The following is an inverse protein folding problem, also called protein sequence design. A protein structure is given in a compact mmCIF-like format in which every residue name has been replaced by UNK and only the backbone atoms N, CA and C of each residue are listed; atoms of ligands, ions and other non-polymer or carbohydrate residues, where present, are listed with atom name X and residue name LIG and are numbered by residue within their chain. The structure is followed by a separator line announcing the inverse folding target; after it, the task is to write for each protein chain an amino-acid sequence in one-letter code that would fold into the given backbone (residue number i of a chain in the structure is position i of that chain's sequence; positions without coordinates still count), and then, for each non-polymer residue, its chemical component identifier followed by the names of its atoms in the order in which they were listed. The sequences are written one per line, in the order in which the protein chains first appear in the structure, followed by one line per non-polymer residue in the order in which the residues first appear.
data_IF_872347234216
#
_entry.id   IF_872347234216
#
_cell.length_a   1.000
_cell.length_b   1.000
_cell.length_c   1.000
_cell.angle_alpha   90.00
_cell.angle_beta   90.00
_cell.angle_gamma   90.00
#
_symmetry.space_group_name_H-M   'P 1'
#
loop_
_entity.id
_entity.type
_entity.pdbx_description
1 polymer ?
#
# COMPACT_ATOMS: atom_id res chain seq x y z
N UNK A 1 -3.81 4.26 10.53
CA UNK A 1 -2.94 3.86 11.75
C UNK A 1 -2.13 2.86 11.34
N UNK A 2 -1.47 2.87 10.64
CA UNK A 2 -0.41 1.74 10.06
C UNK A 2 0.92 2.24 10.80
N UNK A 3 1.36 0.60 10.79
CA UNK A 3 2.93 0.43 11.56
C UNK A 3 3.35 0.99 12.80
N UNK A 4 2.27 0.91 13.80
CA UNK A 4 3.29 1.12 14.85
C UNK A 4 3.85 -0.54 16.03
N UNK A 5 4.87 -0.89 14.85
CA UNK A 5 5.06 -2.13 15.74
C UNK A 5 5.90 -1.90 16.82
N UNK A 6 5.52 -2.41 18.01
CA UNK A 6 6.44 -2.15 19.25
C UNK A 6 5.92 -0.40 19.54
N UNK A 7 5.01 0.04 19.42
CA UNK A 7 4.55 1.17 19.86
C UNK A 7 3.44 1.10 19.75
N UNK A 8 2.32 2.29 20.18
CA UNK A 8 0.87 2.05 20.65
C UNK A 8 0.54 3.28 22.05
N UNK A 9 -0.68 2.87 22.00
CA UNK A 9 -1.55 3.67 23.31
C UNK A 9 -0.62 3.39 24.64
N UNK A 10 -0.35 4.47 25.66
CA UNK A 10 -1.35 5.70 25.65
C UNK A 10 -0.26 6.76 24.62
N UNK A 11 -0.98 7.20 23.88
CA UNK A 11 -0.53 8.70 23.25
C UNK A 11 -0.27 9.72 24.14
N UNK A 12 0.74 10.56 23.86
CA UNK A 12 0.69 12.00 24.81
C UNK A 12 0.50 13.13 23.39
N UNK A 13 -0.05 14.18 23.89
CA UNK A 13 0.10 15.60 23.55
C UNK A 13 0.79 16.73 23.61
N UNK A 14 2.07 16.52 22.65
CA UNK A 14 2.77 17.72 23.21
C UNK A 14 2.87 19.19 23.63
N UNK A 15 1.85 19.47 22.85
CA UNK A 15 0.85 21.12 23.05
C UNK A 15 -0.57 21.49 23.39
N UNK A 16 -0.81 22.36 23.72
CA UNK A 16 -2.25 22.46 24.16
C UNK A 16 -2.93 23.26 22.64
N UNK A 17 -1.87 23.51 21.76
CA UNK A 17 -1.99 24.11 20.68
C UNK A 17 -2.44 23.12 19.76
N UNK A 18 -2.81 22.93 18.06
CA UNK A 18 -3.34 22.24 16.79
C UNK A 18 -1.55 21.99 16.55
N UNK A 19 -0.89 21.40 16.91
CA UNK A 19 0.45 21.04 16.35
C UNK A 19 0.53 19.35 15.49
N UNK A 20 -0.86 18.75 15.18
CA UNK A 20 -0.90 17.47 14.48
C UNK A 20 -0.12 16.66 14.80
N UNK A 21 1.04 16.30 16.48
CA UNK A 21 1.05 15.63 16.38
C UNK A 21 1.17 14.88 18.38
N UNK A 22 1.15 13.93 18.00
CA UNK A 22 1.18 12.68 19.32
C UNK A 22 2.58 12.19 19.39
N UNK A 23 2.49 11.62 20.45
CA UNK A 23 3.75 10.88 20.97
C UNK A 23 3.40 9.46 21.26
N UNK A 24 3.51 8.28 21.28
CA UNK A 24 2.64 7.05 21.42
C UNK A 24 3.57 6.69 22.93
N UNK A 25 3.41 6.00 23.49
CA UNK A 25 4.20 5.05 24.80
C UNK A 25 5.66 4.75 24.26
N UNK A 26 6.41 4.15 23.38
CA UNK A 26 7.49 4.00 22.61
C UNK A 26 8.42 5.01 22.48
N UNK A 27 7.78 6.41 22.42
CA UNK A 27 8.12 7.57 21.95
C UNK A 27 8.11 7.89 20.12
N UNK A 28 7.27 7.33 19.67
CA UNK A 28 6.90 7.03 18.10
C UNK A 28 6.22 8.51 17.98
N UNK A 29 6.56 9.46 17.11
CA UNK A 29 5.95 10.16 16.87
C UNK A 29 4.57 9.99 15.82
N UNK A 30 3.56 10.29 15.81
CA UNK A 30 2.58 10.02 14.99
C UNK A 30 1.99 11.47 14.93
N UNK A 31 1.45 11.25 13.28
CA UNK A 31 1.23 12.69 13.00
C UNK A 31 -0.31 12.68 11.86
N UNK A 32 -1.20 13.49 11.48
CA UNK A 32 -1.89 13.47 10.33
C UNK A 32 -1.22 13.60 9.36
N UNK A 33 -1.81 13.26 8.33
CA UNK A 33 -1.54 13.18 6.62
C UNK A 33 -1.51 14.55 5.97
N UNK A 34 -1.26 14.84 5.16
CA UNK A 34 -1.70 16.55 4.44
C UNK A 34 -2.06 17.36 4.84
N UNK A 35 -3.76 17.77 4.39
CA UNK A 35 -3.51 19.23 4.65
C UNK A 35 -4.76 18.86 6.18
N UNK A 36 -5.03 17.45 6.44
CA UNK A 36 -6.04 16.71 7.32
C UNK A 36 -6.48 17.62 8.54
N UNK A 37 -5.67 18.35 9.12
CA UNK A 37 -5.70 19.35 10.60
C UNK A 37 -6.37 20.69 9.62
N UNK A 38 -6.08 21.34 8.97
CA UNK A 38 -6.76 22.57 8.39
C UNK A 38 -8.03 22.17 7.48
N UNK A 39 -8.10 21.01 6.96
CA UNK A 39 -9.47 20.69 6.73
C UNK A 39 -10.74 20.06 7.40
N UNK A 40 -10.20 19.43 8.61
CA UNK A 40 -11.11 19.11 9.56
C UNK A 40 -11.70 20.61 10.26
N UNK A 41 -10.54 21.58 10.69
CA UNK A 41 -11.04 22.81 11.11
C UNK A 41 -12.18 23.56 10.12
N UNK A 42 -12.07 23.38 9.17
CA UNK A 42 -12.66 23.69 8.26
C UNK A 42 -13.92 23.12 8.39
N UNK A 43 -14.06 21.63 8.12
CA UNK A 43 -15.53 21.15 8.30
C UNK A 43 -15.99 21.45 10.02
N UNK A 44 -15.17 21.51 10.88
CA UNK A 44 -16.12 22.03 12.29
C UNK A 44 -16.66 23.42 11.70
N UNK A 45 -16.25 24.69 11.46
CA UNK A 45 -16.96 25.47 11.02
C UNK A 45 -18.10 25.31 10.23
N UNK A 46 -18.00 24.54 9.22
CA UNK A 46 -18.95 24.30 7.99
C UNK A 46 -20.29 23.19 8.68
N UNK A 47 -19.84 22.57 9.93
CA UNK A 47 -20.77 21.96 10.77
C UNK A 47 -21.31 22.75 11.42
N UNK A 48 -20.77 23.51 11.94
CA UNK A 48 -21.83 25.05 12.97
C UNK A 48 -22.85 25.33 12.29
N UNK A 49 -22.34 25.96 10.80
CA UNK A 49 -23.08 26.17 10.05
C UNK A 49 -24.04 25.43 9.33
N UNK A 50 -24.44 24.04 9.47
CA UNK A 50 -25.27 23.27 9.17
C UNK A 50 -24.95 23.07 8.02
N UNK A 51 -24.29 22.81 7.12
CA UNK A 51 -23.59 23.31 5.90
C UNK A 51 -23.17 20.93 5.75
N UNK A 52 -22.52 20.93 6.41
CA UNK A 52 -21.97 19.56 6.10
C UNK A 52 -22.07 18.58 7.35
N UNK A 53 -22.08 16.93 7.99
CA UNK A 53 -21.06 16.38 8.64
C UNK A 53 -19.57 15.89 8.26
N UNK A 54 -19.52 15.63 9.58
CA UNK A 54 -18.19 14.63 9.52
C UNK A 54 -18.06 13.47 10.00
N UNK A 55 -18.13 12.30 9.40
CA UNK A 55 -18.51 11.24 9.97
C UNK A 55 -17.15 10.39 9.83
N UNK A 56 -16.63 9.41 10.93
CA UNK A 56 -15.40 8.35 10.86
C UNK A 56 -15.83 6.79 10.67
N UNK A 57 -15.05 6.60 9.22
CA UNK A 57 -15.26 4.86 9.31
C UNK A 57 -14.40 4.28 9.39
N UNK A 58 -13.66 3.39 9.92
CA UNK A 58 -12.27 2.66 10.16
C UNK A 58 -12.16 1.44 10.21
N UNK A 59 -11.45 0.52 9.65
CA UNK A 59 -11.26 -1.08 9.88
C UNK A 59 -9.78 -1.12 10.73
N UNK A 60 -9.59 -0.16 11.75
CA UNK A 60 -8.26 -0.42 12.62
C UNK A 60 -8.93 -1.38 13.41
N UNK A 61 -7.92 -2.25 13.73
CA UNK A 61 -7.99 -3.30 14.58
C UNK A 61 -7.56 -3.37 16.30
N UNK A 62 -7.27 -1.92 16.17
CA UNK A 62 -6.94 -1.40 17.67
C UNK A 62 -8.14 -0.59 17.66
N UNK A 63 -9.42 -0.39 17.86
CA UNK A 63 -10.31 1.07 18.11
C UNK A 63 -10.26 1.53 19.14
N UNK A 64 -9.44 1.09 20.20
CA UNK A 64 -9.09 2.13 21.45
C UNK A 64 -8.16 3.06 21.08
N UNK A 65 -7.32 2.79 20.35
CA UNK A 65 -6.12 3.75 19.92
C UNK A 65 -6.56 5.00 18.61
N UNK A 66 -7.64 4.56 18.08
CA UNK A 66 -8.12 5.01 17.25
C UNK A 66 -9.06 6.37 17.86
N UNK A 67 -10.13 5.86 18.78
CA UNK A 67 -10.65 7.51 19.64
C UNK A 67 -9.72 7.73 20.60
N UNK A 68 -8.55 7.13 21.30
CA UNK A 68 -7.98 8.31 21.91
C UNK A 68 -7.00 8.82 21.14
N UNK A 69 -6.67 8.58 19.71
CA UNK A 69 -6.37 9.83 18.54
C UNK A 69 -7.22 10.52 18.51
N UNK A 70 -8.11 10.11 17.83
CA UNK A 70 -9.21 11.57 17.90
C UNK A 70 -9.80 12.32 19.38
N UNK A 71 -9.60 11.89 19.94
CA UNK A 71 -9.74 12.52 21.50
C UNK A 71 -8.29 14.15 21.74
N UNK A 72 -7.69 13.28 21.29
CA UNK A 72 -5.85 14.22 21.26
C UNK A 72 -5.50 14.97 19.62
N UNK A 73 -5.83 14.60 19.10
CA UNK A 73 -5.83 15.32 17.83
C UNK A 73 -6.52 16.45 17.98
N UNK A 74 -6.16 17.89 17.88
CA UNK A 74 -6.42 19.31 18.05
C UNK A 74 -6.51 19.75 16.45
N UNK A 75 -7.56 20.78 16.21
CA UNK A 75 -8.02 20.68 14.58
C UNK A 75 -8.36 22.32 14.84
N UNK A 76 -8.34 23.04 16.09
CA UNK A 76 -8.70 23.96 16.40
C UNK A 76 -8.23 24.11 17.89
N UNK A 77 -7.63 25.16 18.24
CA UNK A 77 -7.64 25.70 19.74
C UNK A 77 -8.84 24.77 20.81
N UNK A 78 -8.41 23.96 21.76
CA UNK A 78 -9.50 23.46 22.15
C UNK A 78 -10.55 22.48 21.71
N UNK A 79 -10.50 22.05 20.05
CA UNK A 79 -11.40 21.41 20.03
C UNK A 79 -10.78 20.12 19.21
N UNK A 80 -10.59 19.13 19.73
CA UNK A 80 -10.50 17.80 19.06
C UNK A 80 -11.18 17.09 17.70
N UNK A 81 -10.33 16.30 16.90
CA UNK A 81 -11.08 15.63 16.21
C UNK A 81 -12.50 15.38 16.51
N UNK A 82 -12.46 14.17 17.56
CA UNK A 82 -13.62 13.81 18.48
C UNK A 82 -15.33 14.84 18.45
N UNK A 83 -14.66 16.06 18.98
CA UNK A 83 -15.44 16.98 19.01
C UNK A 83 -16.35 17.10 17.64
N UNK A 84 -15.45 17.30 16.40
CA UNK A 84 -16.16 16.97 15.37
C UNK A 84 -16.87 16.23 14.63
N UNK A 85 -16.28 14.69 15.16
CA UNK A 85 -16.98 13.51 14.67
C UNK A 85 -18.43 12.99 15.33
N UNK A 86 -17.75 13.54 17.03
CA UNK A 86 -18.74 13.20 17.77
C UNK A 86 -18.75 11.10 18.20
N UNK A 87 -19.02 10.81 19.53
CA UNK A 87 -19.14 9.69 19.36
C UNK A 87 -20.16 8.50 18.47
N UNK A 88 -21.27 9.27 17.88
CA UNK A 88 -22.28 9.27 17.68
C UNK A 88 -21.92 8.58 15.99
N UNK A 89 -21.18 9.62 15.78
CA UNK A 89 -20.69 9.09 14.31
C UNK A 89 -19.26 8.26 13.75
N UNK A 90 -18.62 7.80 14.79
CA UNK A 90 -17.36 7.33 15.06
C UNK A 90 -17.61 5.67 14.54
N UNK A 91 -17.80 5.34 13.32
CA UNK A 91 -17.76 3.46 13.31
C UNK A 91 -15.83 3.59 13.00
N UNK A 92 -15.18 2.97 14.55
CA UNK A 92 -14.39 1.97 14.05
C UNK A 92 -14.41 0.79 14.92
N UNK A 93 -14.43 -0.10 13.81
CA UNK A 93 -14.92 -1.52 14.15
C UNK A 93 -14.54 -1.93 12.94
N UNK A 94 -13.39 -3.52 13.59
CA UNK A 94 -13.04 -4.37 12.26
C UNK A 94 -14.36 -4.85 11.40
N UNK A 95 -13.85 -4.91 10.11
CA UNK A 95 -15.09 -5.62 9.31
C UNK A 95 -14.84 -4.99 7.92
N UNK A 96 -16.35 -4.51 7.31
CA UNK A 96 -16.22 -3.98 6.02
C UNK A 96 -16.59 -2.75 6.20
N UNK A 97 -15.04 -1.85 5.27
CA UNK A 97 -15.69 -0.35 4.89
C UNK A 97 -17.15 -0.44 4.35
N UNK A 98 -18.02 -1.15 3.98
CA UNK A 98 -19.16 -0.54 3.61
C UNK A 98 -20.28 -0.44 4.56
N UNK A 99 -20.12 -1.65 5.52
CA UNK A 99 -20.94 -2.30 6.41
C UNK A 99 -21.00 -0.47 7.26
N UNK A 100 -19.43 -0.28 7.88
CA UNK A 100 -19.45 1.00 8.78
C UNK A 100 -20.35 2.49 7.72
N UNK A 101 -20.15 2.57 6.65
CA UNK A 101 -20.52 3.49 6.07
C UNK A 101 -21.80 3.50 5.57
N UNK A 102 -22.59 1.97 5.51
CA UNK A 102 -24.03 2.01 5.74
C UNK A 102 -24.59 2.51 7.25
N UNK A 103 -23.82 2.14 8.03
CA UNK A 103 -24.13 2.35 9.40
C UNK A 103 -24.18 4.28 9.61
N UNK A 104 -23.06 4.67 9.31
CA UNK A 104 -23.37 5.99 8.88
C UNK A 104 -24.35 6.79 8.66
N UNK A 105 -25.00 6.57 7.62
CA UNK A 105 -25.94 6.70 6.48
C UNK A 105 -26.88 6.45 7.45
N UNK A 106 -27.21 5.62 8.22
CA UNK A 106 -28.44 5.30 8.76
C UNK A 106 -28.43 6.14 10.23
N UNK A 107 -27.54 6.47 10.52
CA UNK A 107 -27.51 7.53 11.62
C UNK A 107 -27.75 8.46 11.32
N UNK A 108 -27.30 9.38 10.08
CA UNK A 108 -27.25 10.65 9.74
C UNK A 108 -28.21 11.01 8.54
N UNK A 109 -29.02 9.97 7.78
CA UNK A 109 -29.93 10.45 7.25
C UNK A 109 -29.08 10.78 5.65
N UNK A 110 -27.57 10.78 5.35
CA UNK A 110 -27.39 11.80 4.36
C UNK A 110 -27.40 10.56 2.99
N UNK A 111 -27.96 10.99 2.34
CA UNK A 111 -28.06 9.77 0.77
C UNK A 111 -26.81 9.45 0.22
N UNK A 112 -26.58 8.50 0.04
CA UNK A 112 -25.41 8.55 -0.96
C UNK A 112 -24.05 9.18 -1.94
N UNK A 113 -25.13 9.21 -2.58
CA UNK A 113 -24.95 10.84 -3.62
C UNK A 113 -24.37 12.02 -3.11
N UNK A 114 -24.59 12.11 -1.68
CA UNK A 114 -24.09 13.84 -1.28
C UNK A 114 -23.45 13.14 0.11
N UNK A 115 -22.52 12.20 -0.01
CA UNK A 115 -21.69 11.38 1.12
C UNK A 115 -20.14 11.41 0.10
N UNK A 116 -19.23 12.13 0.58
CA UNK A 116 -17.87 12.32 0.35
C UNK A 116 -16.94 11.29 1.19
N UNK A 117 -16.43 10.29 0.53
CA UNK A 117 -15.42 9.29 1.57
C UNK A 117 -14.11 9.69 0.85
N UNK A 118 -12.51 9.53 2.12
CA UNK A 118 -11.84 9.73 1.34
C UNK A 118 -11.01 8.23 2.45
N UNK A 119 -10.40 7.97 2.02
CA UNK A 119 -9.20 6.87 2.43
C UNK A 119 -8.08 6.31 1.30
N UNK A 120 -6.90 5.96 2.53
CA UNK A 120 -5.48 5.68 1.30
C UNK A 120 -5.77 4.35 0.11
N UNK A 121 -6.43 3.58 0.61
CA UNK A 121 -6.81 2.30 0.38
C UNK A 121 -7.59 2.05 -0.62
N UNK A 122 -6.79 1.76 -1.99
CA UNK A 122 -7.59 1.92 -3.41
C UNK A 122 -8.76 0.58 -3.40
N UNK A 123 -8.68 -0.55 -2.15
CA UNK A 123 -9.76 -1.70 -1.94
C UNK A 123 -10.84 -1.31 -1.76
N UNK A 124 -10.49 -0.05 -0.35
CA UNK A 124 -11.77 1.12 0.55
C UNK A 124 -12.75 1.58 -0.36
N UNK A 125 -12.20 2.80 -1.10
CA UNK A 125 -12.67 3.62 -2.75
C UNK A 125 -13.41 2.47 -3.70
N UNK A 126 -12.82 1.30 -3.75
CA UNK A 126 -13.90 0.76 -5.07
C UNK A 126 -15.06 0.18 -4.64
N UNK A 127 -14.92 -0.75 -3.10
CA UNK A 127 -15.61 -1.10 -2.52
C UNK A 127 -16.96 -0.46 -2.10
N UNK A 128 -16.57 1.30 -1.42
CA UNK A 128 -17.80 1.89 -1.21
C UNK A 128 -18.23 3.03 -2.12
N UNK A 129 -17.34 3.16 -3.65
CA UNK A 129 -17.57 3.23 -4.27
C UNK A 129 -19.51 3.09 -5.23
N UNK A 130 -19.22 1.42 -4.83
CA UNK A 130 -20.32 0.46 -5.33
C UNK A 130 -21.81 1.60 -4.76
N UNK A 131 -21.85 1.93 -3.80
CA UNK A 131 -22.74 2.13 -2.63
C UNK A 131 -23.51 3.27 -3.59
N UNK A 132 -22.56 4.32 -4.37
CA UNK A 132 -23.28 5.56 -5.06
C UNK A 132 -22.44 6.75 -4.18
N UNK A 133 -21.16 6.74 -3.59
CA UNK A 133 -21.12 7.56 -2.52
C UNK A 133 -19.57 8.50 -3.44
N UNK A 134 -19.22 9.48 -3.09
CA UNK A 134 -18.16 10.05 -3.99
C UNK A 134 -16.62 9.56 -3.60
N UNK A 135 -15.90 8.75 -3.41
CA UNK A 135 -14.71 8.22 -3.29
C UNK A 135 -13.52 8.93 -3.88
N UNK A 136 -12.71 9.35 -3.02
CA UNK A 136 -11.14 9.81 -3.30
C UNK A 136 -10.03 9.34 -2.72
N UNK A 137 -9.24 8.78 -3.42
CA UNK A 137 -7.98 7.97 -2.85
C UNK A 137 -6.91 9.52 -2.33
N UNK A 138 -6.31 8.90 -1.53
CA UNK A 138 -5.93 10.10 -0.71
C UNK A 138 -4.37 9.04 0.62
N UNK A 139 -3.55 8.78 -0.86
CA UNK A 139 -2.46 7.87 -0.12
C UNK A 139 -1.74 8.62 0.69
N UNK A 140 -1.69 10.05 0.60
CA UNK A 140 -0.49 11.24 1.39
C UNK A 140 -1.23 11.62 2.05
N UNK A 141 -2.82 11.42 2.63
CA UNK A 141 -3.77 12.16 3.62
C UNK A 141 -4.07 13.30 2.45
N UNK A 142 -5.82 13.75 3.18
CA UNK A 142 -6.20 14.57 2.63
C UNK A 142 -5.66 16.02 1.91
N UNK A 143 -5.69 16.62 0.91
CA UNK A 143 -4.96 18.00 0.29
C UNK A 143 -6.45 18.69 0.41
N UNK A 144 -6.12 20.01 0.36
CA UNK A 144 -7.19 21.20 0.24
C UNK A 144 -7.61 21.01 -0.95
N UNK A 145 -6.78 20.77 -2.61
CA UNK A 145 -7.52 20.08 -4.04
C UNK A 145 -8.88 18.99 -3.43
N UNK A 146 -8.01 17.81 -3.21
CA UNK A 146 -8.85 16.71 -3.30
C UNK A 146 -10.27 17.24 -2.55
N UNK A 147 -10.20 18.12 -1.49
CA UNK A 147 -11.39 18.54 -0.31
C UNK A 147 -12.24 19.34 -1.19
N UNK A 148 -11.88 20.17 -1.81
CA UNK A 148 -13.12 21.10 -2.66
C UNK A 148 -13.21 20.71 -3.73
N UNK A 149 -12.31 19.39 -4.90
CA UNK A 149 -13.33 18.60 -5.60
C UNK A 149 -14.32 17.51 -4.87
N UNK A 150 -14.07 17.60 -3.53
CA UNK A 150 -15.12 16.78 -3.12
C UNK A 150 -16.22 17.41 -3.02
N UNK A 151 -16.21 18.68 -1.98
CA UNK A 151 -17.13 19.59 -1.94
C UNK A 151 -18.47 19.39 -3.28
N UNK A 152 -17.16 20.22 -4.13
CA UNK A 152 -17.84 20.20 -5.83
C UNK A 152 -18.87 19.31 -6.07
N UNK A 153 -18.31 17.62 -6.32
CA UNK A 153 -18.84 16.56 -6.45
C UNK A 153 -20.33 16.20 -5.63
N UNK A 154 -19.83 16.78 -4.10
CA UNK A 154 -21.25 16.50 -3.75
C UNK A 154 -22.31 17.59 -4.00
N UNK A 155 -22.10 18.40 -4.32
CA UNK A 155 -23.08 19.60 -4.94
C UNK A 155 -22.77 20.82 -3.33
N UNK A 156 -23.69 21.92 -3.76
CA UNK A 156 -24.23 22.52 -2.39
C UNK A 156 -25.08 22.35 -1.19
N UNK A 157 -25.13 22.78 -0.26
CA UNK A 157 -25.62 22.15 0.69
C UNK A 157 -26.97 22.76 0.80
N UNK A 158 -27.79 21.69 0.42
CA UNK A 158 -29.28 22.31 0.94
C UNK A 158 -29.63 21.59 2.03
N UNK A 159 -29.98 23.33 3.19
CA UNK A 159 -30.02 23.50 4.30
C UNK A 159 -31.23 22.05 4.58
N UNK A 160 -30.93 20.82 5.38
CA UNK A 160 -32.26 20.23 5.35
C UNK A 160 -33.01 20.80 6.86
N UNK A 161 -33.73 21.64 5.97
CA UNK A 161 -34.90 22.75 6.60
C UNK A 161 -35.98 21.35 6.99
N UNK A 162 -35.95 21.32 8.55
CA UNK A 162 -37.20 20.88 9.15
C UNK A 162 -38.41 21.65 8.81
N UNK A 163 -39.12 20.47 7.94
CA UNK A 163 -40.57 20.86 7.20
C UNK A 163 -41.34 22.17 8.23
N UNK A 164 -41.39 23.49 7.38
CA UNK A 164 -42.34 24.12 7.65
C UNK A 164 -42.06 25.44 6.42
N UNK A 165 -43.77 25.59 5.78
CA UNK A 165 -43.72 26.38 4.60
C UNK A 165 -43.18 27.59 4.89
N UNK A 166 -42.68 28.09 4.60
CA UNK A 166 -42.51 29.54 4.46
C UNK A 166 -41.48 29.96 4.16
N UNK A 167 -41.11 31.69 3.72
CA UNK A 167 -40.40 32.35 3.58
C UNK A 167 -38.76 32.09 2.55
N UNK A 168 -38.75 32.51 1.68
CA UNK A 168 -37.62 33.47 0.51
C UNK A 168 -37.34 34.00 1.33
N UNK A 169 -36.11 34.26 1.77
CA UNK A 169 -35.26 36.13 1.19
C UNK A 169 -34.22 36.03 1.26
N UNK A 170 -32.97 36.32 0.23
CA UNK A 170 -32.12 37.33 1.00
C UNK A 170 -30.83 36.97 1.40
N UNK A 171 -29.98 36.29 0.64
CA UNK A 171 -28.38 36.54 1.72
C UNK A 171 -27.35 36.74 0.08
N UNK A 172 -27.14 37.76 -0.14
CA UNK A 172 -25.92 38.95 -0.65
C UNK A 172 -25.24 39.58 0.58
N UNK A 173 -23.80 38.48 0.59
CA UNK A 173 -22.71 39.09 0.90
C UNK A 173 -21.62 37.82 1.38
N UNK A 174 -20.74 37.57 -0.06
CA UNK A 174 -19.86 37.16 0.18
C UNK A 174 -18.46 37.52 -0.82
N UNK A 175 -17.99 38.48 -0.49
CA UNK A 175 -16.97 39.58 -0.78
C UNK A 175 -15.73 38.47 -1.40
N UNK A 176 -15.55 38.21 -2.68
CA UNK A 176 -14.32 37.53 -3.25
C UNK A 176 -12.91 38.22 -3.09
N UNK A 177 -12.15 37.67 -2.58
CA UNK A 177 -10.93 38.17 -2.73
C UNK A 177 -10.33 37.74 -3.96
N UNK A 178 -10.32 38.14 -5.07
CA UNK A 178 -9.67 37.50 -6.40
C UNK A 178 -8.79 37.73 -6.20
N UNK A 179 -7.88 37.61 -5.29
CA UNK A 179 -5.88 37.68 -5.71
C UNK A 179 -5.36 36.39 -6.05
N UNK A 180 -4.98 36.49 -7.80
CA UNK A 180 -4.84 35.27 -8.21
C UNK A 180 -3.62 34.79 -7.36
N UNK A 181 -3.18 34.13 -6.69
CA UNK A 181 -2.30 33.26 -6.04
C UNK A 181 -1.43 32.37 -7.14
N UNK A 182 -0.52 32.97 -7.43
CA UNK A 182 0.31 32.31 -8.77
C UNK A 182 0.66 30.51 -7.73
N UNK A 183 0.07 29.96 -8.60
CA UNK A 183 0.17 28.16 -8.33
C UNK A 183 1.63 28.25 -9.10
N UNK A 184 2.53 27.08 -9.03
CA UNK A 184 3.35 26.76 -9.16
C UNK A 184 3.34 25.84 -10.00
N UNK A 185 2.72 25.88 -11.53
CA UNK A 185 2.53 24.56 -12.04
C UNK A 185 3.27 23.69 -12.66
N UNK A 186 3.73 22.46 -12.42
CA UNK A 186 4.79 21.96 -13.08
C UNK A 186 4.32 21.99 -14.76
N UNK A 187 5.55 21.87 -15.34
CA UNK A 187 5.33 21.89 -16.91
C UNK A 187 4.42 20.57 -17.53
N UNK A 188 4.68 20.24 -19.05
CA UNK A 188 4.47 19.27 -19.21
C UNK A 188 5.39 17.71 -19.43
N UNK A 189 4.76 16.88 -19.35
CA UNK A 189 5.87 15.57 -19.56
C UNK A 189 5.83 15.12 -21.01
N UNK A 190 6.47 14.54 -21.50
CA UNK A 190 6.50 13.97 -22.47
C UNK A 190 6.83 12.35 -22.41
N UNK A 191 5.77 11.45 -23.35
CA UNK A 191 5.74 9.99 -22.94
C UNK A 191 6.20 9.73 -24.46
N UNK A 192 7.12 8.92 -24.17
CA UNK A 192 7.58 8.25 -25.22
C UNK A 192 7.35 6.48 -25.32
N UNK A 193 6.47 6.52 -26.73
CA UNK A 193 6.51 5.38 -27.23
C UNK A 193 7.22 4.12 -27.85
N UNK A 194 7.79 3.01 -27.15
CA UNK A 194 8.52 2.46 -28.28
C UNK A 194 8.05 1.26 -29.03
N UNK A 195 8.42 0.05 -30.35
CA UNK A 195 8.31 -0.54 -30.55
C UNK A 195 9.44 -1.31 -29.65
N UNK A 196 8.39 -2.85 -29.58
CA UNK A 196 8.95 -3.59 -28.39
C UNK A 196 9.79 -5.06 -29.62
N UNK A 197 11.16 -4.98 -29.11
CA UNK A 197 11.78 -5.95 -29.83
C UNK A 197 12.37 -6.90 -28.92
N UNK A 198 12.46 -7.79 -29.61
CA UNK A 198 13.59 -9.32 -29.02
C UNK A 198 14.84 -9.10 -29.01
N UNK A 199 15.60 -8.44 -27.97
CA UNK A 199 16.98 -8.30 -28.26
C UNK A 199 17.81 -9.53 -27.83
N UNK A 200 18.84 -9.49 -27.66
CA UNK A 200 19.89 -10.53 -26.99
C UNK A 200 20.35 -10.04 -25.77
N UNK A 201 19.37 -9.42 -25.12
CA UNK A 201 20.34 -8.54 -24.06
C UNK A 201 20.04 -9.89 -22.91
N UNK A 202 20.75 -9.69 -21.48
CA UNK A 202 20.39 -10.78 -20.27
C UNK A 202 19.25 -11.19 -20.24
N UNK A 203 19.33 -12.35 -20.18
CA UNK A 203 17.88 -13.48 -19.90
C UNK A 203 17.51 -12.93 -18.81
N UNK A 204 15.77 -12.16 -18.78
CA UNK A 204 15.25 -12.09 -16.92
C UNK A 204 15.53 -13.51 -16.58
N UNK A 205 15.31 -13.32 -15.27
CA UNK A 205 15.26 -14.72 -14.21
C UNK A 205 14.58 -15.60 -13.94
N UNK A 206 13.36 -15.48 -14.99
CA UNK A 206 12.09 -15.66 -15.25
C UNK A 206 12.23 -17.23 -16.97
N UNK A 207 13.09 -16.81 -17.25
CA UNK A 207 13.60 -17.40 -18.57
C UNK A 207 12.88 -16.96 -19.50
N UNK A 208 12.31 -16.23 -19.63
CA UNK A 208 11.41 -15.63 -20.87
C UNK A 208 12.18 -14.75 -21.69
N UNK A 209 12.06 -14.39 -23.20
CA UNK A 209 12.44 -13.88 -24.12
C UNK A 209 13.13 -12.20 -23.47
N UNK A 210 14.10 -11.63 -23.94
CA UNK A 210 14.77 -10.44 -23.27
C UNK A 210 13.53 -9.60 -24.18
N UNK A 211 12.98 -8.38 -23.58
CA UNK A 211 12.41 -7.37 -24.41
C UNK A 211 12.84 -6.08 -24.26
N UNK A 212 13.48 -5.85 -25.56
CA UNK A 212 14.04 -4.48 -25.41
C UNK A 212 13.45 -3.14 -25.61
N UNK A 213 13.56 -2.04 -25.94
CA UNK A 213 13.01 -0.57 -26.76
C UNK A 213 13.25 -1.04 -27.57
N UNK A 214 12.82 -1.25 -28.49
CA UNK A 214 12.78 -0.88 -30.50
C UNK A 214 13.05 0.45 -30.66
N UNK A 215 12.80 0.76 -32.13
CA UNK A 215 12.46 1.90 -32.51
C UNK A 215 11.39 3.13 -32.05
N UNK A 216 11.50 4.73 -32.19
CA UNK A 216 10.46 5.48 -31.30
C UNK A 216 9.03 5.67 -32.30
N UNK A 217 8.39 5.12 -31.72
CA UNK A 217 6.93 5.18 -32.34
C UNK A 217 6.22 6.30 -32.32
N UNK A 218 5.93 6.72 -31.40
CA UNK A 218 5.67 8.18 -30.92
C UNK A 218 6.13 8.57 -29.48
N UNK A 219 6.29 10.23 -29.92
CA UNK A 219 6.29 10.78 -28.24
C UNK A 219 4.93 11.40 -28.51
N UNK A 220 4.56 11.79 -27.14
CA UNK A 220 3.19 12.27 -26.71
C UNK A 220 3.53 13.12 -25.49
N UNK A 221 3.00 14.56 -25.76
CA UNK A 221 3.50 15.64 -24.78
C UNK A 221 1.84 15.81 -23.96
N UNK A 222 2.26 15.57 -22.82
CA UNK A 222 0.70 15.64 -21.68
C UNK A 222 0.71 16.78 -20.60
N UNK A 223 0.27 17.83 -20.34
CA UNK A 223 0.35 18.41 -18.93
C UNK A 223 0.66 17.30 -18.00
N UNK A 224 1.33 17.64 -16.83
CA UNK A 224 1.90 17.38 -15.58
C UNK A 224 0.05 16.43 -14.67
N UNK A 225 -0.34 17.25 -14.59
CA UNK A 225 -1.63 17.03 -13.87
C UNK A 225 -2.70 15.91 -14.72
N UNK A 226 -2.50 15.83 -16.04
CA UNK A 226 -3.32 15.09 -17.29
C UNK A 226 -2.65 14.01 -16.82
N UNK A 227 -1.30 13.98 -17.12
CA UNK A 227 -1.15 12.08 -17.15
C UNK A 227 -0.71 11.79 -15.47
N UNK A 228 -0.65 12.43 -14.74
CA UNK A 228 -0.60 11.85 -13.39
C UNK A 228 -2.06 11.25 -12.76
N UNK A 229 -3.23 11.96 -13.19
CA UNK A 229 -4.77 11.60 -13.10
C UNK A 229 -4.80 10.35 -14.41
N UNK A 230 -4.57 10.74 -15.34
CA UNK A 230 -4.45 9.21 -16.31
C UNK A 230 -3.69 7.62 -15.29
N UNK A 231 -2.49 8.31 -15.20
CA UNK A 231 -1.20 7.46 -14.31
C UNK A 231 -1.93 6.35 -13.17
N UNK A 232 -2.82 7.50 -12.54
CA UNK A 232 -3.53 7.08 -11.25
C UNK A 232 -4.60 6.05 -11.21
N UNK A 233 -5.38 6.32 -12.31
CA UNK A 233 -6.55 6.02 -12.78
C UNK A 233 -6.28 4.10 -13.25
N UNK A 234 -4.79 4.09 -13.82
CA UNK A 234 -4.73 3.19 -14.82
C UNK A 234 -4.01 2.49 -13.96
N UNK A 235 -3.47 2.28 -12.47
CA UNK A 235 -2.47 1.94 -11.76
C UNK A 235 -3.49 0.35 -11.45
N UNK A 236 -3.12 -0.36 -12.72
CA UNK A 236 -2.67 -1.77 -11.68
C UNK A 236 -1.19 -2.08 -11.70
N UNK A 237 -1.19 -2.96 -10.59
CA UNK A 237 0.66 -2.59 -9.96
C UNK A 237 1.24 -3.03 -11.16
N UNK A 238 2.36 -3.44 -11.28
CA UNK A 238 2.90 -4.20 -11.63
C UNK A 238 2.53 -5.83 -12.05
N UNK A 239 1.81 -6.07 -12.70
CA UNK A 239 1.18 -7.43 -12.67
C UNK A 239 2.11 -8.06 -13.42
N UNK A 240 2.15 -8.98 -13.03
CA UNK A 240 3.29 -10.53 -13.47
C UNK A 240 2.12 -10.50 -14.90
N UNK A 241 2.48 -10.54 -16.33
CA UNK A 241 2.25 -10.79 -17.11
C UNK A 241 2.22 -12.34 -17.28
N UNK A 242 0.85 -13.17 -17.24
CA UNK A 242 1.92 -13.92 -17.94
C UNK A 242 2.01 -14.90 -19.00
N UNK A 243 2.79 -15.76 -18.99
CA UNK A 243 3.27 -16.53 -20.11
C UNK A 243 2.27 -15.87 -21.73
N UNK A 244 0.88 -16.40 -21.60
CA UNK A 244 0.10 -16.40 -22.84
C UNK A 244 -0.40 -14.83 -22.96
N UNK A 245 -0.38 -13.80 -21.89
CA UNK A 245 -1.09 -11.96 -22.43
C UNK A 245 0.91 -11.99 -22.79
N UNK A 246 1.60 -12.13 -22.62
CA UNK A 246 3.01 -11.90 -22.81
C UNK A 246 3.51 -12.26 -24.92
N UNK A 247 3.37 -13.44 -24.75
CA UNK A 247 3.04 -13.74 -26.14
C UNK A 247 1.95 -12.82 -26.82
N UNK A 248 0.71 -13.33 -26.75
CA UNK A 248 -0.60 -12.25 -26.72
C UNK A 248 -0.06 -10.86 -27.21
N UNK A 249 0.92 -10.12 -26.18
CA UNK A 249 1.07 -8.57 -26.70
C UNK A 249 1.97 -8.87 -27.94
N UNK A 250 2.89 -9.75 -28.09
CA UNK A 250 4.09 -10.07 -29.10
C UNK A 250 3.24 -10.09 -30.50
N UNK A 251 2.45 -10.80 -30.21
CA UNK A 251 0.93 -11.51 -31.65
C UNK A 251 0.29 -10.12 -31.48
N UNK A 252 -0.33 -9.42 -30.76
CA UNK A 252 -1.45 -8.48 -30.73
C UNK A 252 -0.74 -7.02 -31.44
N UNK A 253 0.25 -6.70 -31.36
CA UNK A 253 0.91 -6.09 -32.34
C UNK A 253 0.91 -5.93 -33.66
N UNK A 254 0.93 -7.06 -33.51
CA UNK A 254 1.36 -7.98 -35.25
C UNK A 254 0.56 -8.69 -35.97
N UNK A 255 -0.62 -8.42 -36.19
CA UNK A 255 -1.50 -9.08 -37.10
C UNK A 255 -1.41 -9.77 -37.75
N UNK A 256 0.19 -10.44 -38.42
CA UNK A 256 0.83 -10.51 -39.46
C UNK A 256 2.15 -11.52 -38.77
N UNK A 257 2.17 -11.64 -37.64
CA UNK A 257 3.40 -12.95 -37.13
C UNK A 257 3.66 -14.18 -38.37
N UNK A 258 4.08 -13.83 -39.09
CA UNK A 258 5.02 -15.01 -39.86
C UNK A 258 5.37 -16.15 -38.75
N UNK A 259 4.88 -17.19 -39.38
CA UNK A 259 5.07 -18.41 -38.83
C UNK A 259 6.74 -19.52 -38.28
N UNK A 260 7.38 -18.05 -39.10
CA UNK A 260 8.68 -18.19 -38.80
C UNK A 260 9.37 -17.42 -37.17
N UNK A 261 8.61 -16.28 -36.55
CA UNK A 261 8.77 -15.29 -35.56
C UNK A 261 8.23 -16.25 -34.11
N UNK A 262 7.14 -16.93 -34.58
CA UNK A 262 6.58 -18.06 -33.62
C UNK A 262 7.41 -19.09 -33.48
N UNK A 263 8.11 -19.74 -34.43
CA UNK A 263 8.91 -20.93 -34.02
C UNK A 263 10.48 -19.78 -33.91
N UNK A 264 10.97 -19.01 -33.73
CA UNK A 264 12.22 -18.62 -33.57
C UNK A 264 11.79 -18.02 -32.23
N UNK A 265 10.87 -17.26 -31.49
CA UNK A 265 10.70 -17.51 -30.38
C UNK A 265 10.09 -18.71 -29.41
N UNK A 266 9.82 -19.66 -29.84
CA UNK A 266 10.18 -21.46 -29.49
C UNK A 266 11.44 -21.70 -28.84
N UNK A 267 11.83 -21.24 -30.05
CA UNK A 267 13.36 -22.07 -29.99
C UNK A 267 14.40 -20.97 -29.08
N UNK A 268 14.05 -19.73 -29.08
CA UNK A 268 15.12 -18.85 -27.68
C UNK A 268 13.85 -19.52 -26.47
N UNK A 269 12.97 -19.52 -26.32
CA UNK A 269 12.35 -19.98 -24.90
C UNK A 269 12.89 -21.63 -24.43
N UNK A 270 12.54 -22.71 -25.70
CA UNK A 270 13.28 -23.63 -25.42
C UNK A 270 14.85 -23.97 -24.49
N UNK A 271 15.65 -22.77 -25.35
CA UNK A 271 17.12 -22.73 -25.34
C UNK A 271 17.88 -22.06 -23.74
N UNK A 272 16.35 -21.20 -23.23
CA UNK A 272 16.05 -20.86 -22.02
C UNK A 272 15.75 -21.88 -20.48
N UNK A 273 14.50 -22.78 -21.25
CA UNK A 273 14.54 -23.70 -20.14
C UNK A 273 15.91 -24.62 -20.46
N UNK A 274 16.58 -24.79 -21.20
CA UNK A 274 17.88 -25.61 -21.16
C UNK A 274 18.30 -25.24 -20.26
N UNK A 275 18.98 -23.49 -20.12
CA UNK A 275 20.38 -23.35 -19.53
C UNK A 275 19.64 -23.27 -18.18
N UNK A 276 18.25 -22.94 -17.84
CA UNK A 276 17.89 -23.35 -16.29
C UNK A 276 17.80 -24.16 -15.41
N UNK A 277 17.45 -25.66 -16.75
CA UNK A 277 17.62 -27.25 -15.94
C UNK A 277 18.81 -27.10 -15.99
N UNK A 278 20.05 -26.97 -16.75
CA UNK A 278 21.41 -26.91 -16.38
C UNK A 278 21.60 -26.04 -14.85
N UNK A 279 21.32 -25.00 -14.69
CA UNK A 279 21.95 -24.10 -13.53
C UNK A 279 21.18 -24.74 -12.10
N UNK A 280 19.57 -25.84 -12.20
CA UNK A 280 18.86 -26.43 -11.05
C UNK A 280 19.75 -27.31 -11.09
N UNK A 281 20.64 -28.07 -11.90
CA UNK A 281 21.38 -29.31 -11.86
C UNK A 281 22.72 -29.26 -10.99
N UNK A 282 23.01 -28.16 -11.19
CA UNK A 282 24.20 -28.01 -11.02
C UNK A 282 24.07 -27.33 -9.23
N UNK A 283 22.87 -27.33 -8.23
CA UNK A 283 22.77 -26.91 -7.18
C UNK A 283 22.44 -28.05 -6.49
N UNK A 284 22.02 -29.26 -7.14
CA UNK A 284 21.65 -31.00 -5.76
C UNK A 284 23.29 -31.39 -5.72
N UNK A 285 24.39 -31.05 -6.08
CA UNK A 285 25.51 -31.62 -5.88
C UNK A 285 26.52 -30.48 -5.10
N UNK A 286 26.32 -30.20 -4.08
CA UNK A 286 27.49 -30.17 -3.00
C UNK A 286 26.89 -30.38 -1.45
N UNK A 287 26.60 -31.53 -1.17
CA UNK A 287 26.42 -31.68 0.13
C UNK A 287 27.52 -32.94 0.86
N UNK A 288 28.65 -32.91 0.59
CA UNK A 288 29.55 -33.59 0.47
C UNK A 288 30.38 -33.76 2.22
N UNK A 289 29.46 -32.99 2.95
CA UNK A 289 29.76 -33.54 4.47
C UNK A 289 28.73 -34.11 5.18
N UNK A 290 28.68 -35.33 4.88
CA UNK A 290 28.12 -36.16 6.82
C UNK A 290 27.06 -36.18 7.02
N UNK A 291 26.08 -36.86 6.70
CA UNK A 291 25.46 -37.75 7.52
C UNK A 291 24.87 -39.15 6.67
N UNK A 292 24.83 -39.97 6.94
CA UNK A 292 24.14 -41.73 6.73
C UNK A 292 22.85 -41.30 6.75
N UNK A 293 22.09 -41.63 5.50
CA UNK A 293 20.92 -42.07 5.14
C UNK A 293 20.79 -43.60 4.20
N UNK A 294 20.91 -44.30 5.01
CA UNK A 294 20.36 -45.52 4.62
C UNK A 294 19.28 -45.48 3.55
N UNK A 295 19.41 -45.52 2.19
CA UNK A 295 18.75 -46.05 1.01
C UNK A 295 19.44 -46.64 -0.13
N UNK A 296 19.88 -47.74 0.18
CA UNK A 296 18.95 -48.44 -1.10
C UNK A 296 18.58 -48.04 -2.43
N UNK A 297 19.54 -47.78 -3.45
CA UNK A 297 19.04 -47.42 -4.60
C UNK A 297 20.52 -47.41 -5.80
N UNK A 298 21.17 -48.52 -5.44
CA UNK A 298 22.63 -48.51 -6.72
C UNK A 298 22.32 -49.51 -7.34
N UNK A 299 22.12 -48.81 -8.60
CA UNK A 299 22.34 -49.67 -9.97
C UNK A 299 21.82 -48.47 -11.16
N UNK A 300 22.89 -47.80 -11.77
CA UNK A 300 23.50 -47.67 -13.11
C UNK A 300 24.36 -46.07 -13.13
N UNK A 301 25.82 -46.32 -12.58
CA UNK A 301 26.95 -45.37 -13.17
C UNK A 301 27.41 -45.78 -14.49
N UNK A 302 27.19 -44.72 -15.30
CA UNK A 302 28.00 -44.63 -16.68
C UNK A 302 28.86 -43.82 -16.40
N UNK A 303 30.32 -44.13 -16.31
CA UNK A 303 31.62 -43.32 -16.41
C UNK A 303 31.16 -42.34 -17.59
N UNK A 304 31.21 -41.06 -17.78
CA UNK A 304 31.73 -40.24 -18.59
C UNK A 304 31.84 -38.80 -17.88
N UNK A 305 32.94 -38.17 -17.34
CA UNK A 305 33.33 -36.53 -16.62
C UNK A 305 33.40 -35.48 -17.97
N UNK A 306 32.53 -34.65 -18.60
CA UNK A 306 33.25 -33.42 -18.91
C UNK A 306 33.97 -32.69 -18.51
N UNK A 307 34.60 -32.13 -19.37
CA UNK A 307 35.70 -31.14 -18.92
C UNK A 307 34.98 -29.88 -18.82
N UNK A 308 35.12 -29.41 -17.19
CA UNK A 308 34.75 -27.91 -17.41
C UNK A 308 35.09 -26.77 -18.09
N UNK A 309 34.35 -25.83 -19.33
CA UNK A 309 35.23 -24.77 -19.97
C UNK A 309 35.07 -23.96 -18.87
N UNK A 310 36.17 -23.08 -18.19
CA UNK A 310 35.94 -21.68 -17.96
C UNK A 310 35.49 -20.75 -18.27
N UNK A 311 34.31 -19.71 -18.08
CA UNK A 311 33.75 -19.01 -18.55
C UNK A 311 35.14 -17.39 -18.92
N UNK A 312 35.38 -16.62 -19.89
CA UNK A 312 36.58 -16.32 -20.36
C UNK A 312 36.57 -14.47 -19.44
N UNK A 313 35.90 -14.12 -18.41
CA UNK A 313 36.07 -12.78 -17.68
C UNK A 313 35.78 -13.14 -16.22
N UNK A 314 36.00 -13.25 -14.99
CA UNK A 314 36.22 -13.33 -13.97
C UNK A 314 37.20 -12.30 -13.41
N UNK A 315 37.17 -11.21 -12.53
CA UNK A 315 37.96 -10.27 -11.79
C UNK A 315 37.91 -10.66 -10.36
N UNK A 316 37.86 -11.15 -9.94
CA UNK A 316 37.92 -12.14 -8.02
C UNK A 316 38.74 -12.70 -8.24
N UNK A 317 39.86 -12.25 -6.70
CA UNK A 317 41.03 -12.68 -6.18
C UNK A 317 40.70 -14.55 -6.26
N UNK A 318 41.95 -15.02 -6.14
CA UNK A 318 41.63 -16.46 -5.85
C UNK A 318 41.48 -16.75 -4.49
N UNK A 319 40.45 -17.47 -4.02
CA UNK A 319 40.48 -17.44 -3.03
C UNK A 319 38.33 -17.35 -2.02
N UNK A 320 37.99 -16.38 -2.83
CA UNK A 320 36.53 -15.85 -2.70
C UNK A 320 35.34 -16.97 -2.46
N UNK A 321 35.01 -17.11 -1.51
CA UNK A 321 34.04 -17.74 -1.63
C UNK A 321 32.40 -16.96 -1.98
N UNK A 322 31.89 -17.84 -2.63
CA UNK A 322 30.54 -17.03 -3.62
C UNK A 322 29.60 -17.36 -2.95
N UNK A 323 28.63 -17.71 -2.34
CA UNK A 323 27.06 -17.90 -2.15
C UNK A 323 26.44 -17.15 -1.89
N UNK A 324 25.97 -16.75 -3.22
CA UNK A 324 24.41 -15.87 -2.85
C UNK A 324 24.01 -15.67 -4.74
N UNK A 325 22.50 -16.36 -5.06
CA UNK A 325 21.90 -15.12 -6.02
C UNK A 325 21.23 -14.16 -5.79
N UNK A 326 21.65 -12.84 -6.58
CA UNK A 326 20.76 -12.13 -6.93
C UNK A 326 21.07 -11.22 -5.73
N UNK A 327 21.30 -9.94 -6.52
CA UNK A 327 20.94 -8.34 -5.78
C UNK A 327 21.15 -7.85 -4.69
N UNK A 328 21.89 -7.88 -3.74
CA UNK A 328 22.50 -7.16 -2.30
C UNK A 328 23.51 -7.98 -2.06
N UNK A 329 24.58 -7.19 -1.51
CA UNK A 329 25.68 -8.18 -0.99
C UNK A 329 25.31 -7.98 0.31
N UNK A 330 24.60 -8.68 1.00
CA UNK A 330 24.65 -8.94 2.73
C UNK A 330 25.42 -9.91 3.32
N UNK A 331 26.37 -9.49 3.15
CA UNK A 331 27.50 -10.30 4.47
C UNK A 331 26.78 -10.50 5.18
N UNK A 332 26.93 -12.40 5.64
CA UNK A 332 25.92 -12.83 6.87
C UNK A 332 26.76 -12.59 7.87
N UNK A 333 26.86 -11.70 8.39
CA UNK A 333 27.72 -12.02 9.78
C UNK A 333 26.74 -13.17 10.85
N UNK A 334 27.78 -14.23 10.76
CA UNK A 334 27.15 -15.21 11.33
C UNK A 334 27.14 -14.72 12.53
N UNK A 335 27.62 -13.94 13.43
CA UNK A 335 27.36 -13.55 15.22
C UNK A 335 25.90 -12.76 15.03
N UNK A 336 25.54 -12.06 13.93
CA UNK A 336 24.69 -11.21 14.34
C UNK A 336 23.29 -12.05 14.24
N UNK A 337 23.46 -13.28 13.20
CA UNK A 337 22.28 -14.41 12.86
C UNK A 337 22.03 -15.38 14.48
N UNK A 338 23.18 -15.57 15.42
CA UNK A 338 23.47 -15.73 16.32
C UNK A 338 23.00 -15.29 17.47
N UNK A 339 23.07 -13.55 17.45
CA UNK A 339 22.31 -12.54 18.13
C UNK A 339 20.91 -12.58 18.14
N UNK A 340 20.24 -12.88 16.51
CA UNK A 340 19.38 -12.82 16.55
C UNK A 340 18.48 -13.91 16.98
N UNK A 341 18.97 -15.15 16.69
CA UNK A 341 18.34 -16.42 16.97
C UNK A 341 18.34 -16.21 19.12
N UNK A 342 19.20 -15.70 19.74
CA UNK A 342 18.92 -15.89 21.07
C UNK A 342 18.09 -15.00 21.29
N UNK A 343 18.09 -13.67 20.90
CA UNK A 343 16.73 -12.59 21.63
C UNK A 343 15.43 -13.18 21.10
N UNK A 344 15.08 -14.36 19.97
CA UNK A 344 13.59 -14.99 19.40
C UNK A 344 13.55 -15.80 20.64
N UNK A 345 14.67 -16.48 21.03
CA UNK A 345 14.46 -17.67 22.64
C UNK A 345 14.20 -17.03 23.53
N UNK A 346 14.51 -15.67 24.02
CA UNK A 346 14.28 -14.89 25.06
C UNK A 346 13.09 -14.27 24.72
N UNK A 347 12.48 -13.38 23.76
CA UNK A 347 10.95 -13.19 23.70
C UNK A 347 10.32 -14.55 23.87
N UNK A 348 10.27 -15.44 23.22
CA UNK A 348 9.76 -16.56 23.40
C UNK A 348 9.60 -16.75 25.03
N UNK A 349 10.57 -17.16 25.46
CA UNK A 349 10.42 -17.51 27.02
C UNK A 349 9.80 -16.76 28.09
N UNK A 350 10.26 -15.07 27.69
CA UNK A 350 9.02 -13.96 28.66
C UNK A 350 7.61 -14.58 28.07
N UNK A 351 7.13 -14.53 26.97
CA UNK A 351 6.07 -14.91 26.07
C UNK A 351 5.31 -16.24 27.30
N UNK A 352 5.87 -17.08 27.64
CA UNK A 352 5.60 -18.42 28.10
C UNK A 352 5.14 -18.18 29.21
N UNK A 353 6.56 -17.55 30.02
CA UNK A 353 6.30 -16.79 31.50
C UNK A 353 5.21 -16.08 31.95
N UNK A 354 4.61 -15.02 30.64
CA UNK A 354 3.66 -14.70 30.79
C UNK A 354 2.46 -15.27 31.16
N UNK A 355 2.31 -16.25 30.27
CA UNK A 355 1.22 -17.35 30.22
C UNK A 355 0.87 -18.24 31.38
N UNK A 356 2.74 -18.50 31.91
CA UNK A 356 1.99 -19.28 33.03
C UNK A 356 1.85 -18.62 34.33
N UNK A 357 1.78 -17.18 34.45
CA UNK A 357 1.73 -16.50 35.86
C UNK A 357 0.37 -15.71 35.74
N UNK A 358 -0.66 -15.85 33.97
CA UNK A 358 -1.98 -15.88 33.78
C UNK A 358 -2.50 -17.66 34.34
N UNK A 359 -2.24 -17.69 35.74
CA UNK A 359 -3.09 -19.15 36.35
C UNK A 359 -4.37 -18.59 36.39
N UNK A 360 -5.50 -19.39 36.11
CA UNK A 360 -6.63 -19.06 36.51
C UNK A 360 -6.99 -19.22 37.91
N UNK A 361 -7.87 -18.94 38.42
CA UNK A 361 -8.49 -18.41 39.85
C UNK A 361 -9.06 -20.15 39.99
N UNK A 362 -8.99 -20.70 40.94
CA UNK A 362 -9.26 -21.78 41.63
C UNK A 362 -10.85 -21.90 41.59
N UNK A 363 -11.16 -21.00 41.86
CA UNK A 363 -12.82 -20.72 42.29
C UNK A 363 -13.69 -20.07 41.00
N UNK A 364 -13.20 -19.05 40.60
CA UNK A 364 -14.16 -19.04 39.30
C UNK A 364 -13.12 -19.19 38.28
N UNK A 365 -12.58 -20.03 37.57
CA UNK A 365 -11.97 -19.74 36.53
C UNK A 365 -11.96 -18.75 35.71
N UNK A 366 -11.89 -17.33 35.85
CA UNK A 366 -11.55 -15.96 35.39
C UNK A 366 -9.61 -15.84 35.69
N UNK A 367 -9.64 -15.07 34.67
CA UNK A 367 -7.93 -15.14 34.05
C UNK A 367 -8.51 -13.67 35.51
N UNK A 368 -7.00 -13.45 36.00
CA UNK A 368 -6.93 -12.46 36.88
C UNK A 368 -7.76 -11.79 38.30
N UNK A 369 -8.63 -12.86 38.61
CA UNK A 369 -9.58 -12.31 39.54
C UNK A 369 -8.65 -11.96 41.10
N UNK A 370 -9.05 -11.05 41.64
CA UNK A 370 -8.86 -10.99 42.93
C UNK A 370 -9.59 -11.42 43.93
N UNK A 371 -10.18 -12.41 43.85
CA UNK A 371 -10.95 -13.78 44.72
C UNK A 371 -9.46 -14.82 45.06
#
# INVERSE_FOLDING_TARGET
MYELRGGGAPFKQDSKEPNNTLTDKAGHTVHMLGDTASVWAECHARQQAGELFVGVASRCDDPAWGHECLKKFLVAPGISMMDVVTEARCEIHGGNTQANLRALQQKTGVPPARTCFFDDQSGNVADVAALGVHSFLTPNGVTRAIFERALKAAGPGVSMSTTGPDAAASLSCLDRDTRPRKRLSFGSVQLWHFAVILDDSKLPHDGLSPLGLGELQSADEFMLEEYELARASTRRGVRHVDDFERRGLLVGYLDQIDERALAALEVVEAANRQIRGQNVTTYERVDEEGQEADSTWDLLRRDDKPTAVKPPYTTADEGASRDGVGGGFHERDEDEEVRRKARALADKAATDSRKAERRRCAGCKRYACIC
#
